data_IF_467174652453
#
_entry.id   IF_467174652453
#
_cell.length_a   1.000
_cell.length_b   1.000
_cell.length_c   1.000
_cell.angle_alpha   90.00
_cell.angle_beta   90.00
_cell.angle_gamma   90.00
#
_symmetry.space_group_name_H-M   'P 1'
#
loop_
_entity.id
_entity.type
_entity.pdbx_description
1 polymer ?
#
# COMPACT_ATOMS: atom_id res chain seq x y z
N UNK A 1 5.49 -8.46 -11.65
CA UNK A 1 6.29 -8.71 -12.82
C UNK A 1 6.83 -7.24 -13.90
N UNK A 2 5.88 -5.97 -13.58
CA UNK A 2 6.12 -4.51 -14.53
C UNK A 2 7.35 -4.06 -13.38
N UNK A 3 7.66 -4.32 -12.29
CA UNK A 3 8.36 -3.82 -11.30
C UNK A 3 9.47 -4.36 -11.65
N UNK A 4 10.01 -5.28 -12.10
CA UNK A 4 11.30 -6.46 -12.06
C UNK A 4 11.64 -6.48 -13.66
N UNK A 5 10.59 -6.35 -14.61
CA UNK A 5 10.94 -6.37 -16.29
C UNK A 5 11.13 -4.75 -16.46
N UNK A 6 10.25 -4.00 -15.99
CA UNK A 6 10.07 -2.66 -16.86
C UNK A 6 10.52 -1.46 -16.01
N UNK A 7 11.10 -1.58 -14.44
CA UNK A 7 10.88 -0.38 -13.44
C UNK A 7 9.62 0.44 -13.28
N UNK A 8 8.48 -0.43 -14.04
CA UNK A 8 6.98 0.36 -13.48
C UNK A 8 6.66 0.10 -12.05
N UNK A 9 6.01 0.80 -11.32
CA UNK A 9 5.67 0.62 -10.36
C UNK A 9 3.87 1.59 -10.05
N UNK A 10 3.57 0.64 -9.21
CA UNK A 10 1.95 1.53 -8.84
C UNK A 10 2.29 2.49 -7.41
N UNK A 11 2.23 3.66 -7.85
CA UNK A 11 3.02 4.75 -6.99
C UNK A 11 1.55 4.55 -5.84
N UNK A 12 0.46 4.73 -5.97
CA UNK A 12 -0.75 4.83 -5.05
C UNK A 12 -0.69 3.34 -4.16
N UNK A 13 -0.12 2.20 -4.60
CA UNK A 13 -0.04 0.96 -3.94
C UNK A 13 0.85 1.03 -2.76
N UNK A 14 -0.09 0.28 -1.36
CA UNK A 14 -1.18 -0.25 -1.05
C UNK A 14 -2.59 0.22 -0.77
N UNK A 15 -3.06 0.93 -2.38
CA UNK A 15 -4.00 1.77 -2.17
C UNK A 15 -5.24 1.26 -1.78
N UNK A 16 -5.98 1.90 -0.40
CA UNK A 16 -7.43 1.78 -0.22
C UNK A 16 -8.25 2.96 -0.58
N UNK A 17 -8.91 1.83 -0.88
CA UNK A 17 -10.80 2.38 -1.64
C UNK A 17 -11.40 2.13 -0.38
N UNK A 18 -11.91 3.59 0.02
CA UNK A 18 -12.91 3.34 1.18
C UNK A 18 -14.66 2.55 0.58
N UNK A 19 -15.44 2.16 1.48
CA UNK A 19 -16.85 1.70 1.27
C UNK A 19 -17.21 2.25 0.76
N UNK A 20 -17.35 3.82 0.83
CA UNK A 20 -18.08 5.26 0.40
C UNK A 20 -18.16 5.66 -0.87
N UNK A 21 -16.50 5.36 -1.11
CA UNK A 21 -16.29 5.90 -2.21
C UNK A 21 -16.68 5.68 -3.45
N UNK A 22 -17.67 6.57 -4.01
CA UNK A 22 -18.18 6.46 -5.43
C UNK A 22 -17.65 6.72 -6.91
N UNK A 23 -16.05 7.25 -6.45
CA UNK A 23 -15.85 8.24 -8.00
C UNK A 23 -14.98 6.58 -8.62
N UNK A 24 -14.10 7.10 -9.42
CA UNK A 24 -13.58 6.52 -10.36
C UNK A 24 -11.94 6.17 -10.16
N UNK A 25 -12.01 4.53 -9.79
CA UNK A 25 -10.80 3.79 -9.74
C UNK A 25 -9.94 4.53 -10.16
N UNK A 26 -8.61 4.96 -9.84
CA UNK A 26 -7.37 4.99 -10.67
C UNK A 26 -6.12 4.83 -9.75
N UNK A 27 -5.49 4.15 -11.13
CA UNK A 27 -4.31 3.67 -10.86
C UNK A 27 -3.18 4.54 -11.69
N UNK A 28 -2.14 4.98 -10.80
CA UNK A 28 -1.41 5.89 -10.62
C UNK A 28 0.25 5.40 -11.02
N UNK A 29 0.79 5.27 -12.08
CA UNK A 29 2.07 4.50 -12.84
C UNK A 29 2.74 5.58 -12.60
N UNK A 30 4.16 4.86 -12.04
CA UNK A 30 5.34 5.96 -12.20
C UNK A 30 6.70 4.60 -13.04
N UNK A 31 7.39 5.27 -13.59
CA UNK A 31 8.49 4.77 -14.42
C UNK A 31 9.71 5.50 -13.74
N UNK A 32 10.43 4.12 -13.35
CA UNK A 32 11.79 4.34 -12.89
C UNK A 32 12.70 4.11 -13.27
N UNK A 33 12.49 3.84 -14.37
CA UNK A 33 13.72 3.42 -15.64
C UNK A 33 13.74 4.72 -16.17
N UNK A 34 15.17 4.83 -17.50
CA UNK A 34 15.11 5.14 -18.85
C UNK A 34 14.17 5.06 -20.00
N UNK A 35 14.06 4.02 -20.03
CA UNK A 35 13.05 3.87 -21.18
C UNK A 35 11.61 3.81 -21.20
N UNK A 36 11.40 4.46 -22.42
CA UNK A 36 9.75 4.75 -22.48
C UNK A 36 8.88 3.59 -22.39
N UNK A 37 7.73 3.05 -21.77
CA UNK A 37 7.01 2.39 -21.15
C UNK A 37 4.80 2.57 -22.24
N UNK A 38 4.77 1.78 -22.93
CA UNK A 38 3.66 1.82 -23.77
C UNK A 38 2.68 1.59 -22.99
N UNK A 39 1.85 2.04 -22.42
CA UNK A 39 0.67 1.36 -21.86
C UNK A 39 -0.74 1.44 -22.77
N UNK A 40 -0.94 -0.04 -23.42
CA UNK A 40 -1.82 -0.09 -24.79
C UNK A 40 -3.48 -0.46 -23.94
N UNK A 41 -4.44 0.00 -24.41
CA UNK A 41 -5.88 -0.99 -23.92
C UNK A 41 -5.78 -2.07 -23.24
N UNK A 42 -6.65 -2.34 -22.59
CA UNK A 42 -6.82 -3.70 -21.89
C UNK A 42 -5.12 -4.33 -21.19
N UNK A 43 -4.16 -3.59 -21.05
CA UNK A 43 -3.23 -4.13 -20.58
C UNK A 43 -3.56 -4.19 -19.23
N UNK A 44 -2.72 -5.06 -18.49
CA UNK A 44 -2.45 -5.50 -17.07
C UNK A 44 -2.01 -4.60 -16.08
N UNK A 45 -1.59 -3.36 -15.27
CA UNK A 45 -1.10 -2.55 -15.13
C UNK A 45 -1.15 -2.66 -13.38
N UNK A 46 -2.04 -3.49 -13.16
CA UNK A 46 -2.60 -3.67 -11.55
C UNK A 46 -3.27 -4.56 -11.37
N UNK A 47 -3.52 -4.86 -9.47
CA UNK A 47 -4.54 -5.46 -9.78
C UNK A 47 -5.18 -5.11 -7.98
N UNK A 48 -6.74 -5.63 -8.13
CA UNK A 48 -7.21 -5.04 -7.05
C UNK A 48 -8.02 -6.34 -6.34
N UNK A 49 -7.68 -6.47 -5.15
CA UNK A 49 -8.37 -7.86 -3.87
C UNK A 49 -9.50 -6.35 -3.34
N UNK A 50 -10.73 -8.05 -3.46
CA UNK A 50 -11.81 -7.55 -2.42
C UNK A 50 -11.17 -8.07 -0.87
N UNK A 51 -11.08 -7.48 0.35
CA UNK A 51 -10.58 -8.18 1.63
C UNK A 51 -11.63 -7.74 2.48
N UNK A 52 -12.07 -8.50 3.65
CA UNK A 52 -12.32 -7.92 4.67
C UNK A 52 -11.67 -7.42 5.63
N UNK A 53 -12.47 -6.10 6.46
CA UNK A 53 -11.66 -5.24 7.59
C UNK A 53 -12.04 -5.60 8.73
N UNK A 54 -11.23 -5.10 9.47
CA UNK A 54 -11.87 -4.99 11.27
C UNK A 54 -11.61 -3.76 11.54
N UNK A 55 -12.66 -2.93 12.25
CA UNK A 55 -12.57 -1.57 12.83
C UNK A 55 -12.49 -1.72 13.79
N UNK A 56 -11.06 -0.68 14.09
CA UNK A 56 -10.82 -0.54 15.33
C UNK A 56 -11.55 0.72 16.08
N UNK A 57 -11.65 0.27 17.70
CA UNK A 57 -12.02 1.38 18.72
C UNK A 57 -11.11 1.87 19.29
N UNK A 58 -10.67 3.06 19.28
CA UNK A 58 -9.59 3.96 20.05
C UNK A 58 -10.13 3.92 21.62
N UNK A 59 -9.38 4.01 22.27
CA UNK A 59 -9.51 4.13 23.78
C UNK A 59 -8.17 5.05 24.38
N UNK A 60 -8.69 6.06 24.50
CA UNK A 60 -7.39 7.18 25.39
C UNK A 60 -7.33 6.40 26.76
N UNK A 61 -6.23 6.65 26.89
CA UNK A 61 -5.55 6.10 28.13
C UNK A 61 -4.26 6.74 28.71
N UNK A 62 -3.85 7.09 29.99
CA UNK A 62 -3.08 7.48 30.38
C UNK A 62 -1.85 6.95 30.44
N UNK A 63 -1.90 5.62 30.63
CA UNK A 63 -1.05 4.94 30.22
C UNK A 63 -0.66 3.68 28.98
N UNK A 64 0.29 3.16 28.64
CA UNK A 64 -0.46 1.80 27.71
C UNK A 64 0.10 0.67 28.52
N UNK A 65 -0.49 -0.57 28.31
CA UNK A 65 -0.15 -1.39 28.89
C UNK A 65 1.52 -2.23 28.54
N UNK A 66 2.02 -2.63 29.62
CA UNK A 66 3.20 -3.14 29.23
C UNK A 66 3.58 -4.37 28.32
N UNK A 67 4.46 -4.66 27.55
CA UNK A 67 4.64 -5.50 26.86
C UNK A 67 6.36 -6.07 27.03
N UNK A 68 6.65 -7.04 26.38
CA UNK A 68 8.06 -7.73 26.23
C UNK A 68 8.98 -6.64 25.14
N UNK A 69 8.07 -6.40 24.30
CA UNK A 69 8.84 -5.38 23.15
C UNK A 69 8.62 -3.66 23.94
N UNK A 70 7.75 -3.57 24.52
CA UNK A 70 7.85 -2.00 24.93
C UNK A 70 7.68 -0.90 24.09
N UNK A 71 8.74 0.19 24.14
CA UNK A 71 8.74 1.23 22.93
C UNK A 71 9.82 0.79 21.91
N UNK A 72 10.06 -0.08 21.71
CA UNK A 72 11.48 -0.71 20.90
C UNK A 72 10.72 -0.64 19.38
N UNK A 73 11.34 -0.19 18.67
CA UNK A 73 11.45 0.34 17.47
C UNK A 73 12.47 0.49 16.30
N UNK A 74 12.06 0.82 14.80
CA UNK A 74 13.51 1.00 14.35
C UNK A 74 14.58 0.05 14.07
N UNK A 75 14.41 -0.70 13.98
CA UNK A 75 15.42 -1.77 14.36
C UNK A 75 15.60 -2.61 15.67
N UNK A 76 14.86 -2.30 16.47
CA UNK A 76 15.40 -2.77 18.02
C UNK A 76 15.69 -3.89 18.20
N UNK A 77 14.62 -4.76 17.71
CA UNK A 77 14.97 -5.98 17.80
C UNK A 77 16.71 -6.38 17.05
N UNK A 78 17.20 -5.96 16.27
CA UNK A 78 18.85 -6.28 16.13
C UNK A 78 18.05 -5.95 14.12
N UNK A 79 19.17 -6.50 13.12
CA UNK A 79 19.13 -5.78 11.69
C UNK A 79 18.29 -7.46 11.31
#
# INVERSE_FOLDING_TARGET
>A
GLAAKSSMSVLNTPGTIDSDYRGEIKIILFNHGKKEFIINNNDRVAQMILMPIIKAEFEEVEDLPKTLRGSGGFGSTGK
#
